data_IF_780433165802
#
_entry.id   IF_780433165802
#
_cell.length_a   1.000
_cell.length_b   1.000
_cell.length_c   1.000
_cell.angle_alpha   90.00
_cell.angle_beta   90.00
_cell.angle_gamma   90.00
#
_symmetry.space_group_name_H-M   'P 1'
#
loop_
_entity.id
_entity.type
_entity.pdbx_description
1 polymer ?
#
# COMPACT_ATOMS: atom_id res chain seq x y z
N UNK A 1 -15.08 -35.02 -17.03
CA UNK A 1 -14.84 -34.15 -16.17
C UNK A 1 -14.80 -34.15 -14.52
N UNK A 2 -13.43 -33.47 -14.67
CA UNK A 2 -13.43 -32.73 -13.07
C UNK A 2 -14.88 -32.78 -12.26
N UNK A 3 -15.01 -33.32 -10.97
CA UNK A 3 -16.38 -33.35 -10.28
C UNK A 3 -15.56 -31.76 -9.31
N UNK A 4 -16.45 -31.25 -8.65
CA UNK A 4 -16.37 -30.17 -7.99
C UNK A 4 -15.57 -30.35 -6.79
N UNK A 5 -15.88 -31.54 -6.36
CA UNK A 5 -15.29 -32.13 -5.33
C UNK A 5 -14.10 -32.49 -5.70
N UNK A 6 -13.36 -32.77 -6.65
CA UNK A 6 -11.45 -32.59 -7.14
C UNK A 6 -10.86 -31.61 -6.97
N UNK A 7 -11.83 -30.44 -7.47
CA UNK A 7 -11.19 -28.63 -7.60
C UNK A 7 -11.04 -28.01 -5.99
N UNK A 8 -12.10 -28.83 -5.16
CA UNK A 8 -12.23 -28.39 -3.70
C UNK A 8 -10.81 -29.14 -3.56
N UNK A 9 -11.08 -30.25 -3.19
CA UNK A 9 -9.42 -30.60 -2.61
C UNK A 9 -8.11 -30.28 -3.14
N UNK A 10 -7.88 -30.05 -4.71
CA UNK A 10 -6.74 -29.22 -5.27
C UNK A 10 -6.63 -27.81 -4.41
N UNK A 11 -7.83 -27.09 -4.28
CA UNK A 11 -7.60 -25.28 -3.88
C UNK A 11 -7.41 -26.16 -2.33
N UNK A 12 -7.71 -26.65 -1.28
CA UNK A 12 -7.09 -26.96 0.14
C UNK A 12 -5.90 -27.12 0.16
N UNK A 13 -5.54 -28.35 -1.01
CA UNK A 13 -3.75 -28.94 -0.98
C UNK A 13 -2.90 -27.38 -1.22
N UNK A 14 -3.54 -26.39 -2.82
CA UNK A 14 -3.13 -25.05 -2.99
C UNK A 14 -2.64 -24.33 -1.67
N UNK A 15 -3.66 -24.90 -0.85
CA UNK A 15 -4.31 -23.47 0.09
C UNK A 15 -2.82 -23.72 1.76
N UNK A 16 -2.74 -25.08 1.58
CA UNK A 16 -1.87 -24.99 2.79
C UNK A 16 -0.64 -24.94 2.62
N UNK A 17 0.15 -25.23 1.25
CA UNK A 17 1.00 -24.65 0.20
C UNK A 17 1.35 -23.51 0.45
N UNK A 18 0.21 -22.89 0.11
CA UNK A 18 0.85 -21.24 0.40
C UNK A 18 0.29 -20.26 1.66
N UNK A 19 0.03 -20.23 2.89
CA UNK A 19 -0.10 -20.37 4.20
C UNK A 19 1.41 -19.84 4.55
N UNK A 20 2.38 -20.46 4.67
CA UNK A 20 3.59 -20.10 5.49
C UNK A 20 3.82 -18.97 4.22
N UNK A 21 4.19 -18.89 3.28
CA UNK A 21 4.37 -17.82 2.17
C UNK A 21 3.42 -16.57 2.23
N UNK A 22 2.56 -17.05 2.44
CA UNK A 22 1.51 -15.38 2.39
C UNK A 22 1.47 -15.30 3.50
N UNK A 23 1.60 -15.66 5.24
CA UNK A 23 2.35 -14.82 5.93
C UNK A 23 3.57 -14.68 6.06
N UNK A 24 4.43 -15.28 5.89
CA UNK A 24 5.69 -14.35 5.97
C UNK A 24 6.05 -13.67 4.82
N UNK A 25 5.15 -13.05 3.66
CA UNK A 25 5.13 -11.93 2.76
C UNK A 25 4.51 -10.37 3.52
N UNK A 26 3.31 -11.18 4.64
CA UNK A 26 2.38 -10.54 5.29
C UNK A 26 3.03 -9.58 6.42
N UNK A 27 4.14 -10.44 6.76
CA UNK A 27 4.66 -9.79 8.21
C UNK A 27 5.77 -8.95 7.45
N UNK A 28 6.62 -9.77 6.25
CA UNK A 28 7.17 -8.50 6.04
C UNK A 28 6.93 -6.90 5.06
N UNK A 29 5.53 -7.18 4.91
CA UNK A 29 4.35 -5.80 4.19
C UNK A 29 4.18 -4.72 5.61
N UNK A 30 3.88 -5.56 6.50
CA UNK A 30 3.61 -5.22 7.93
C UNK A 30 4.61 -4.67 8.90
N UNK A 31 5.78 -5.01 8.74
CA UNK A 31 7.20 -4.54 9.15
C UNK A 31 7.75 -3.12 8.58
N UNK A 32 7.85 -3.69 7.39
CA UNK A 32 7.93 -2.33 6.60
C UNK A 32 7.43 -1.01 6.35
N UNK A 33 5.96 -1.26 6.10
CA UNK A 33 4.81 -0.15 6.46
C UNK A 33 5.09 0.26 7.96
N UNK A 34 5.61 -0.59 8.92
CA UNK A 34 5.75 0.37 10.26
C UNK A 34 7.04 0.76 10.58
N UNK A 35 8.23 0.45 9.90
CA UNK A 35 9.29 1.24 9.93
C UNK A 35 9.30 2.30 8.83
N UNK A 36 8.49 2.15 8.23
CA UNK A 36 8.59 3.74 7.21
C UNK A 36 7.49 4.70 7.28
N UNK A 37 6.49 4.36 8.14
CA UNK A 37 5.15 4.88 8.07
C UNK A 37 4.79 5.09 9.74
N UNK A 38 5.52 4.34 10.36
CA UNK A 38 4.80 4.15 12.10
C UNK A 38 4.93 5.23 12.77
N UNK A 39 5.54 6.18 12.15
CA UNK A 39 5.33 7.57 13.29
C UNK A 39 4.56 8.92 12.28
N UNK A 40 4.14 10.06 12.39
CA UNK A 40 4.55 11.32 11.79
C UNK A 40 5.91 11.51 11.30
N UNK A 41 6.86 11.54 12.16
CA UNK A 41 8.22 11.94 11.86
C UNK A 41 8.87 11.16 10.71
N UNK A 42 8.36 9.85 10.77
CA UNK A 42 9.45 8.96 9.51
C UNK A 42 8.97 9.26 8.52
N UNK A 43 7.37 9.38 8.68
CA UNK A 43 6.93 10.09 6.75
C UNK A 43 7.79 11.35 6.46
N UNK A 44 7.20 12.57 7.88
CA UNK A 44 8.22 13.85 7.19
C UNK A 44 9.68 14.05 6.81
N UNK A 45 10.19 12.76 6.85
CA UNK A 45 11.55 12.35 6.58
C UNK A 45 11.47 11.75 5.14
N UNK A 46 10.79 11.31 4.32
CA UNK A 46 10.39 10.60 3.23
C UNK A 46 10.98 11.50 2.05
N UNK A 47 12.11 10.75 1.14
CA UNK A 47 12.33 10.83 0.18
C UNK A 47 11.85 10.48 -0.77
N UNK A 48 11.83 11.01 -2.48
CA UNK A 48 10.93 10.59 -3.48
C UNK A 48 11.17 9.08 -3.81
N UNK A 49 12.53 8.82 -2.93
CA UNK A 49 12.80 6.96 -3.74
C UNK A 49 11.62 6.47 -2.35
N UNK A 50 11.53 6.93 -0.92
CA UNK A 50 10.69 6.61 -0.27
C UNK A 50 9.29 6.34 -1.00
N UNK A 51 9.23 7.14 -1.43
CA UNK A 51 7.41 7.14 -1.66
C UNK A 51 7.38 6.20 -3.14
N UNK A 52 8.78 6.26 -3.91
CA UNK A 52 8.49 4.76 -4.92
C UNK A 52 8.25 3.55 -4.36
N UNK A 53 9.20 3.50 -3.27
CA UNK A 53 9.46 2.22 -2.65
C UNK A 53 7.94 2.17 -2.13
N UNK A 54 7.18 2.72 -1.43
CA UNK A 54 5.53 3.18 -0.92
C UNK A 54 5.14 2.47 -1.64
N UNK A 55 4.98 3.24 -2.55
CA UNK A 55 3.61 2.92 -3.71
C UNK A 55 3.71 1.71 -4.54
N UNK A 56 5.07 1.22 -5.15
CA UNK A 56 5.20 0.00 -6.15
C UNK A 56 4.96 -1.05 -4.80
N UNK A 57 5.10 -1.04 -3.13
CA UNK A 57 4.86 -2.07 -2.67
C UNK A 57 3.49 -2.41 -2.46
N UNK A 58 2.60 -1.62 -3.22
CA UNK A 58 1.24 -1.58 -2.83
C UNK A 58 0.57 -2.72 -4.02
N UNK A 59 -0.50 -3.58 -3.58
CA UNK A 59 -0.71 -4.89 -4.52
C UNK A 59 -1.54 -3.98 -5.45
N UNK A 60 -2.12 -2.76 -4.91
CA UNK A 60 -2.98 -1.99 -6.33
C UNK A 60 -1.96 -1.65 -7.36
N UNK A 61 -0.96 -1.63 -7.06
CA UNK A 61 0.28 -1.00 -8.32
C UNK A 61 0.95 -2.43 -9.41
N UNK A 62 0.21 -3.50 -8.71
CA UNK A 62 0.90 -4.67 -9.34
C UNK A 62 0.20 -5.12 -11.07
N UNK A 63 -0.86 -4.44 -11.34
CA UNK A 63 -1.23 -4.15 -12.47
C UNK A 63 -0.67 -2.91 -13.63
N UNK A 64 -0.28 -2.22 -13.11
CA UNK A 64 0.77 -1.17 -13.41
C UNK A 64 1.76 -1.59 -13.99
N UNK A 65 1.97 -1.86 -15.98
CA UNK A 65 3.07 -1.96 -16.43
C UNK A 65 4.22 -1.15 -16.15
N UNK A 66 3.64 -0.07 -16.03
CA UNK A 66 4.89 1.55 -15.80
C UNK A 66 4.14 2.14 -14.32
N UNK A 67 5.22 1.16 -13.65
CA UNK A 67 4.69 1.87 -11.70
C UNK A 67 5.67 3.03 -11.84
N UNK A 68 7.19 3.27 -11.64
CA UNK A 68 7.30 4.36 -11.89
C UNK A 68 6.93 5.67 -12.45
N UNK A 69 6.31 5.47 -13.81
CA UNK A 69 5.60 6.89 -14.16
C UNK A 69 4.33 6.90 -13.77
N UNK A 70 3.94 5.89 -12.89
CA UNK A 70 2.59 5.80 -11.67
C UNK A 70 3.05 7.04 -10.58
N UNK A 71 4.47 6.70 -10.22
CA UNK A 71 4.86 7.04 -8.69
C UNK A 71 4.97 8.79 -9.25
N UNK A 72 6.07 9.05 -10.49
CA UNK A 72 6.49 10.46 -10.82
C UNK A 72 5.54 10.83 -11.34
N UNK A 73 4.14 10.36 -11.76
CA UNK A 73 2.99 11.31 -12.24
C UNK A 73 2.45 12.24 -10.95
N UNK A 74 1.95 10.87 -9.52
CA UNK A 74 1.70 11.39 -8.55
C UNK A 74 2.60 12.47 -7.68
N UNK A 75 3.79 12.46 -7.85
CA UNK A 75 4.62 13.56 -7.13
C UNK A 75 4.04 14.59 -8.00
N UNK A 76 4.46 14.51 -9.52
CA UNK A 76 4.59 15.95 -10.39
C UNK A 76 3.22 16.57 -9.99
N UNK A 77 1.94 15.88 -10.05
CA UNK A 77 0.86 16.31 -9.96
C UNK A 77 0.53 16.79 -8.40
N UNK A 78 1.16 16.62 -7.61
CA UNK A 78 0.98 17.10 -6.25
C UNK A 78 2.19 17.92 -5.27
N UNK A 79 3.20 17.22 -5.28
CA UNK A 79 4.63 17.97 -4.75
C UNK A 79 4.77 16.95 -3.77
N UNK A 80 6.31 16.43 -3.17
CA UNK A 80 6.16 15.22 -2.41
C UNK A 80 6.00 15.81 -0.68
N UNK A 81 6.36 17.35 -0.25
CA UNK A 81 5.68 17.76 1.06
C UNK A 81 4.08 17.65 1.13
N UNK A 82 2.98 18.07 0.10
CA UNK A 82 1.89 17.50 0.14
C UNK A 82 2.12 16.57 0.22
N UNK A 83 1.88 15.58 -0.38
CA UNK A 83 1.44 13.90 -0.18
C UNK A 83 2.47 13.88 1.58
N UNK A 84 3.58 13.75 1.54
CA UNK A 84 3.91 13.54 3.58
C UNK A 84 2.62 14.16 4.14
N UNK A 85 2.70 15.61 3.71
CA UNK A 85 1.56 15.98 4.82
C UNK A 85 0.06 15.59 5.06
N UNK A 86 -0.58 14.94 3.60
CA UNK A 86 -1.74 14.06 3.24
C UNK A 86 -1.59 12.71 4.35
N UNK A 87 -0.25 12.12 3.70
CA UNK A 87 -0.70 10.98 4.68
C UNK A 87 -0.20 11.02 6.07
N UNK A 88 0.37 11.93 6.78
CA UNK A 88 0.29 12.59 8.58
C UNK A 88 -1.11 12.43 8.75
N UNK A 89 -2.16 13.57 7.90
CA UNK A 89 -3.11 13.73 8.23
C UNK A 89 -4.40 12.28 8.17
N UNK A 90 -4.28 11.67 6.98
CA UNK A 90 -5.02 10.26 7.26
C UNK A 90 -4.79 9.49 8.50
N UNK A 91 -3.57 9.22 8.71
CA UNK A 91 -2.92 8.09 9.30
C UNK A 91 -3.11 8.03 10.31
N UNK A 92 -2.16 9.63 11.27
CA UNK A 92 -2.00 10.07 12.62
C UNK A 92 -3.31 11.43 12.96
N UNK A 93 -3.88 12.36 12.38
CA UNK A 93 -4.64 13.06 12.83
C UNK A 93 -5.97 12.96 13.79
N UNK A 94 -6.40 13.23 14.25
CA UNK A 94 -7.43 13.11 15.52
C UNK A 94 -8.72 12.86 15.07
N UNK A 95 -9.33 13.29 13.98
CA UNK A 95 -10.44 14.01 12.79
C UNK A 95 -10.92 12.13 12.33
N UNK A 96 -12.09 12.15 12.97
CA UNK A 96 -13.06 11.08 12.51
C UNK A 96 -12.19 10.56 10.78
N UNK A 97 -11.78 9.24 10.78
CA UNK A 97 -11.82 8.11 10.03
C UNK A 97 -12.33 8.52 8.70
N UNK A 98 -13.72 9.02 8.23
CA UNK A 98 -14.17 9.29 7.47
C UNK A 98 -14.35 10.37 6.80
N UNK A 99 -13.73 11.17 7.64
CA UNK A 99 -13.41 12.65 7.72
C UNK A 99 -11.52 12.75 6.72
N UNK A 100 -11.05 12.09 7.60
CA UNK A 100 -9.38 12.23 7.04
C UNK A 100 -9.74 11.27 5.39
N UNK A 101 -10.41 10.34 5.60
CA UNK A 101 -10.17 9.46 4.20
C UNK A 101 -11.21 10.62 3.25
N UNK A 102 -11.92 11.58 3.10
CA UNK A 102 -12.56 12.71 2.24
C UNK A 102 -11.80 13.62 1.84
N UNK A 103 -10.81 13.70 2.99
CA UNK A 103 -10.32 15.49 2.39
C UNK A 103 -9.06 15.08 1.83
N UNK A 104 -8.38 13.45 2.16
CA UNK A 104 -7.02 13.10 1.49
C UNK A 104 -7.51 12.92 -0.23
N UNK A 105 -8.79 12.20 0.01
CA UNK A 105 -9.32 11.94 -1.51
C UNK A 105 -9.72 13.30 -2.06
N UNK A 106 -10.32 14.20 -1.66
CA UNK A 106 -10.39 15.56 -2.22
C UNK A 106 -8.82 16.42 -2.16
N UNK A 107 -8.50 16.31 -1.83
CA UNK A 107 -7.01 16.95 -1.89
C UNK A 107 -5.43 16.71 -2.82
N UNK A 108 -5.55 15.09 -3.09
CA UNK A 108 -4.55 14.66 -3.62
C UNK A 108 -4.99 14.14 -5.43
N UNK A 109 -4.41 14.47 -6.01
CA UNK A 109 -4.86 14.45 -7.47
C UNK A 109 -3.79 13.18 -7.86
N UNK A 110 -4.58 12.25 -8.56
CA UNK A 110 -3.51 10.77 -9.35
C UNK A 110 -4.74 9.81 -9.75
#
# INVERSE_FOLDING_TARGET
>A
MATIKNYIKQYLKWREEQKEKELAEREARVSWYKAKMGSPEKIKNFTEKDLHELIEKLWALEFWRNKAYKVNKLITDNGLNKLKTAFINLLYSEQPIAKKWDDFRKSIKG
#
